data_IF_800002289015
#
_entry.id   IF_800002289015
#
_cell.length_a   1.000
_cell.length_b   1.000
_cell.length_c   1.000
_cell.angle_alpha   90.00
_cell.angle_beta   90.00
_cell.angle_gamma   90.00
#
_symmetry.space_group_name_H-M   'P 1'
#
loop_
_entity.id
_entity.type
_entity.pdbx_description
1 polymer ?
#
# COMPACT_ATOMS: atom_id res chain seq x y z
N UNK A 1 -19.84 -0.89 10.26
CA UNK A 1 -19.10 -1.97 9.64
C UNK A 1 -17.32 -1.67 9.55
N UNK A 2 -16.61 -2.45 10.05
CA UNK A 2 -15.72 -2.05 10.41
C UNK A 2 -13.96 -1.47 10.13
N UNK A 3 -14.53 -0.18 10.30
CA UNK A 3 -13.33 1.03 9.51
C UNK A 3 -11.86 -0.02 9.99
N UNK A 4 -11.56 -0.62 10.86
CA UNK A 4 -10.43 -1.18 11.14
C UNK A 4 -9.63 -2.27 10.39
N UNK A 5 -10.02 -3.36 9.47
CA UNK A 5 -9.92 -3.95 8.99
C UNK A 5 -8.74 -4.06 7.56
N UNK A 6 -9.71 -2.58 7.00
CA UNK A 6 -9.13 -2.10 5.79
C UNK A 6 -7.85 -1.07 6.31
N UNK A 7 -8.15 -0.58 7.21
CA UNK A 7 -7.43 0.21 8.08
C UNK A 7 -6.30 -0.14 7.89
N UNK A 8 -5.66 -1.65 8.62
CA UNK A 8 -4.69 -2.22 8.98
C UNK A 8 -3.65 -2.60 7.91
N UNK A 9 -4.74 -3.17 7.11
CA UNK A 9 -4.39 -3.77 5.62
C UNK A 9 -3.42 -2.92 5.08
N UNK A 10 -3.78 -1.64 4.63
CA UNK A 10 -3.15 -0.47 3.83
C UNK A 10 -2.18 0.14 4.61
N UNK A 11 -1.73 0.14 5.61
CA UNK A 11 -1.22 0.58 6.99
C UNK A 11 0.23 -0.36 6.85
N UNK A 12 -0.14 -1.36 7.12
CA UNK A 12 0.92 -2.61 6.57
C UNK A 12 1.95 -2.93 5.23
N UNK A 13 0.56 -2.71 4.09
CA UNK A 13 1.41 -2.47 2.67
C UNK A 13 2.33 -1.53 2.60
N UNK A 14 1.59 -0.05 3.18
CA UNK A 14 2.47 1.17 3.22
C UNK A 14 4.18 0.81 3.86
N UNK A 15 4.00 0.53 5.00
CA UNK A 15 5.12 0.21 6.12
C UNK A 15 5.88 -0.81 5.46
N UNK A 16 5.47 -2.08 4.47
CA UNK A 16 6.03 -3.02 3.71
C UNK A 16 7.29 -1.85 2.31
N UNK A 17 6.17 -1.44 1.66
CA UNK A 17 6.71 -0.75 0.47
C UNK A 17 7.70 0.58 1.00
N UNK A 18 7.76 1.15 1.89
CA UNK A 18 9.01 1.95 3.09
C UNK A 18 9.79 1.38 3.23
N UNK A 19 9.92 0.21 3.63
CA UNK A 19 10.89 -0.68 4.11
C UNK A 19 11.52 -1.45 2.71
N UNK A 20 10.52 -1.56 1.47
CA UNK A 20 11.55 -2.35 0.15
C UNK A 20 12.31 -1.16 -0.42
N UNK A 21 12.09 -0.21 -0.34
CA UNK A 21 13.26 0.86 -1.35
C UNK A 21 12.53 0.80 -2.85
N UNK A 22 11.61 -0.03 -2.99
CA UNK A 22 11.24 0.02 -4.28
C UNK A 22 10.16 1.07 -4.88
N UNK A 23 10.40 1.19 -6.28
CA UNK A 23 9.62 1.79 -6.98
C UNK A 23 7.89 1.85 -6.87
N UNK A 24 7.29 2.87 -6.76
CA UNK A 24 5.36 2.66 -6.79
C UNK A 24 5.12 1.07 -7.30
N UNK A 25 5.99 1.31 -9.01
CA UNK A 25 5.69 0.25 -10.28
C UNK A 25 6.03 -0.83 -9.71
N UNK A 26 7.04 -1.10 -9.31
CA UNK A 26 7.68 -2.23 -9.13
C UNK A 26 7.07 -2.81 -7.71
N UNK A 27 6.83 -2.38 -6.53
CA UNK A 27 6.05 -2.65 -5.43
C UNK A 27 4.68 -3.74 -5.82
N UNK A 28 3.75 -2.39 -6.82
CA UNK A 28 2.74 -2.63 -7.01
C UNK A 28 2.66 -4.02 -8.37
N UNK A 29 3.52 -4.08 -8.54
CA UNK A 29 3.52 -5.47 -9.34
C UNK A 29 3.84 -6.21 -8.88
N UNK A 30 4.56 -6.56 -7.89
CA UNK A 30 5.05 -7.81 -7.08
C UNK A 30 4.12 -8.26 -6.18
N UNK A 31 3.02 -6.83 -5.40
CA UNK A 31 2.37 -6.76 -4.56
C UNK A 31 0.80 -7.22 -5.10
N UNK A 32 0.82 -6.99 -6.32
CA UNK A 32 -0.35 -7.20 -6.93
C UNK A 32 -1.97 -6.20 -6.64
N UNK A 33 -1.25 -5.13 -6.50
CA UNK A 33 -1.76 -3.61 -5.89
C UNK A 33 -1.74 -2.95 -6.50
N UNK A 34 -3.28 -2.38 -7.08
CA UNK A 34 -3.53 -1.14 -8.03
C UNK A 34 -2.51 0.48 -7.99
N UNK A 35 -1.63 0.68 -8.66
CA UNK A 35 -0.84 1.92 -8.08
C UNK A 35 -1.42 3.09 -7.60
N UNK A 36 -2.76 3.48 -8.09
CA UNK A 36 -3.79 4.63 -8.00
C UNK A 36 -3.81 4.27 -6.59
N UNK A 37 -4.15 3.08 -6.11
CA UNK A 37 -4.66 2.92 -4.68
C UNK A 37 -4.03 2.75 -3.77
N UNK A 38 -2.65 2.60 -4.36
CA UNK A 38 -1.25 2.41 -3.21
C UNK A 38 -0.80 4.52 -3.05
N UNK A 39 -0.74 5.05 -4.41
CA UNK A 39 -0.97 6.63 -4.25
C UNK A 39 -1.81 7.02 -3.12
N UNK A 40 -3.11 6.98 -3.71
CA UNK A 40 -3.75 7.62 -2.82
C UNK A 40 -3.60 7.10 -0.58
N UNK A 41 -3.20 5.57 -0.71
CA UNK A 41 -2.86 5.38 0.89
C UNK A 41 -1.73 6.34 0.89
N UNK A 42 -0.23 6.31 0.31
CA UNK A 42 0.27 7.78 0.59
C UNK A 42 0.14 8.53 1.01
N UNK A 43 -1.22 9.30 0.43
CA UNK A 43 -1.26 10.95 0.59
C UNK A 43 -2.41 10.98 2.12
N UNK A 44 -2.94 9.34 2.44
CA UNK A 44 -4.36 9.70 3.38
C UNK A 44 -3.08 9.61 4.65
#
# INVERSE_FOLDING_TARGET
MPKTQLQQEWETRIRDFKTSGLSVKDWCAANEVKPHQLRYWLQK
#
